data_IF_927135225764
#
_entry.id   IF_927135225764
#
_cell.length_a   1.000
_cell.length_b   1.000
_cell.length_c   1.000
_cell.angle_alpha   90.00
_cell.angle_beta   90.00
_cell.angle_gamma   90.00
#
_symmetry.space_group_name_H-M   'P 1'
#
loop_
_entity.id
_entity.type
_entity.pdbx_description
1 polymer ?
#
# COMPACT_ATOMS: atom_id res chain seq x y z
N UNK A 1 -27.11 44.62 38.15
CA UNK A 1 -26.69 44.53 36.41
C UNK A 1 -25.30 43.90 36.35
N UNK A 2 -24.28 44.38 36.53
CA UNK A 2 -22.30 44.12 36.87
C UNK A 2 -22.66 42.81 37.52
N UNK A 3 -23.27 41.79 37.68
CA UNK A 3 -23.25 40.23 37.97
C UNK A 3 -23.87 39.62 36.44
N UNK A 4 -24.87 40.56 36.21
CA UNK A 4 -25.59 39.69 35.28
C UNK A 4 -25.14 39.88 33.90
N UNK A 5 -24.40 40.73 33.29
CA UNK A 5 -23.31 40.97 32.37
C UNK A 5 -21.96 39.41 32.51
N UNK A 6 -21.08 39.59 33.92
CA UNK A 6 -20.09 38.80 33.85
C UNK A 6 -20.48 37.35 33.75
N UNK A 7 -21.86 37.03 33.68
CA UNK A 7 -22.60 35.45 33.38
C UNK A 7 -22.75 35.49 32.29
N UNK A 8 -23.24 36.60 31.42
CA UNK A 8 -23.20 36.42 30.00
C UNK A 8 -22.20 36.41 29.30
N UNK A 9 -20.88 36.59 29.60
CA UNK A 9 -19.52 37.22 28.81
C UNK A 9 -18.94 35.56 29.08
N UNK A 10 -19.19 34.68 30.65
CA UNK A 10 -18.73 33.32 30.87
C UNK A 10 -19.53 32.72 30.07
N UNK A 11 -20.72 32.48 29.93
CA UNK A 11 -21.55 31.80 28.37
C UNK A 11 -21.28 32.41 27.56
N UNK A 12 -20.86 32.71 27.25
CA UNK A 12 -20.55 33.13 25.72
C UNK A 12 -19.21 32.70 25.48
N UNK A 13 -18.14 32.30 26.57
CA UNK A 13 -16.63 32.15 26.18
C UNK A 13 -16.89 30.34 26.29
N UNK A 14 -17.92 29.74 27.04
CA UNK A 14 -18.26 28.01 26.76
C UNK A 14 -18.96 27.66 25.92
N UNK A 15 -19.53 28.75 25.24
CA UNK A 15 -19.88 28.25 24.02
C UNK A 15 -19.39 28.87 22.67
N UNK A 16 -18.41 29.58 22.85
CA UNK A 16 -17.40 29.52 21.85
C UNK A 16 -16.02 28.43 21.61
N UNK A 17 -16.13 27.69 23.03
CA UNK A 17 -15.12 26.77 22.80
C UNK A 17 -15.33 25.08 22.61
N UNK A 18 -16.43 25.30 22.25
CA UNK A 18 -17.07 23.72 21.65
C UNK A 18 -17.32 23.26 20.44
N UNK A 19 -17.11 24.19 19.63
CA UNK A 19 -17.19 23.87 18.20
C UNK A 19 -15.96 24.27 17.25
N UNK A 20 -14.93 23.70 17.49
CA UNK A 20 -13.85 23.26 17.00
C UNK A 20 -13.97 21.76 17.09
N UNK A 21 -14.86 21.14 16.78
CA UNK A 21 -14.90 19.94 16.00
C UNK A 21 -14.55 19.89 14.38
N UNK A 22 -13.18 19.06 14.67
CA UNK A 22 -11.97 19.68 13.68
C UNK A 22 -13.04 19.35 11.93
N UNK A 23 -12.94 19.80 10.87
CA UNK A 23 -13.69 19.25 9.56
C UNK A 23 -11.97 18.90 9.68
N UNK A 24 -11.82 18.01 9.78
CA UNK A 24 -10.19 17.02 8.99
C UNK A 24 -11.06 16.57 8.09
N UNK A 25 -11.14 17.94 7.18
CA UNK A 25 -11.22 17.39 5.47
C UNK A 25 -9.27 16.86 5.35
N UNK A 26 -10.26 15.80 4.08
CA UNK A 26 -9.18 14.53 3.83
C UNK A 26 -7.94 15.28 3.27
N UNK A 27 -6.98 15.56 3.65
CA UNK A 27 -5.56 16.76 3.68
C UNK A 27 -5.51 16.66 1.96
N UNK A 28 -5.55 17.49 1.27
CA UNK A 28 -5.67 17.69 -0.52
C UNK A 28 -4.23 16.80 -0.60
N UNK A 29 -3.37 17.07 -0.17
CA UNK A 29 -2.14 16.56 -0.26
C UNK A 29 -1.79 15.12 -0.31
N UNK A 30 -2.43 14.45 0.32
CA UNK A 30 -2.76 13.24 0.46
C UNK A 30 -3.60 12.31 -1.09
N UNK A 31 -4.41 12.85 -1.09
CA UNK A 31 -5.49 12.58 -2.07
C UNK A 31 -4.10 12.74 -3.46
N UNK A 32 -3.49 13.98 -3.76
CA UNK A 32 -2.41 14.37 -4.79
C UNK A 32 -1.65 13.04 -4.76
N UNK A 33 -0.38 13.16 -3.65
CA UNK A 33 0.19 11.92 -3.67
C UNK A 33 0.08 10.30 -3.75
N UNK A 34 -1.47 9.97 -3.37
CA UNK A 34 -1.64 8.95 -3.46
C UNK A 34 -2.29 8.33 -4.90
N UNK A 35 -3.18 9.58 -5.73
CA UNK A 35 -3.98 9.91 -6.85
C UNK A 35 -2.76 9.48 -8.39
N UNK A 36 -1.91 10.57 -7.81
CA UNK A 36 -0.72 10.60 -8.55
C UNK A 36 -0.15 8.63 -9.53
N UNK A 37 -0.26 7.71 -8.30
CA UNK A 37 -0.05 6.30 -8.61
C UNK A 37 -1.17 5.69 -9.14
N UNK A 38 -2.51 6.10 -9.51
CA UNK A 38 -3.30 5.73 -9.50
C UNK A 38 -3.59 4.86 -11.35
N UNK A 39 -4.31 3.56 -11.97
CA UNK A 39 -3.69 3.28 -12.86
C UNK A 39 -4.54 4.16 -14.00
N UNK A 40 -5.38 4.66 -13.55
CA UNK A 40 -6.57 5.70 -15.01
C UNK A 40 -5.52 7.02 -15.09
N UNK A 41 -4.54 6.89 -14.73
CA UNK A 41 -3.11 7.95 -15.06
C UNK A 41 -2.23 7.46 -15.15
N UNK A 42 -2.19 6.27 -15.69
CA UNK A 42 -0.76 5.67 -15.90
C UNK A 42 -0.61 5.57 -17.28
N UNK A 43 0.64 6.18 -17.95
CA UNK A 43 1.27 6.45 -19.06
C UNK A 43 1.05 4.75 -20.03
N UNK A 44 1.15 3.75 -19.19
CA UNK A 44 1.04 2.60 -19.66
C UNK A 44 -0.25 1.67 -19.62
N UNK A 45 -1.38 2.15 -19.16
CA UNK A 45 -2.45 1.79 -18.83
C UNK A 45 -2.68 1.25 -19.88
N UNK A 46 -2.96 1.41 -20.60
CA UNK A 46 -4.00 0.41 -22.23
C UNK A 46 -2.92 -0.75 -22.61
N UNK A 47 -1.90 -0.51 -22.40
CA UNK A 47 -0.59 -1.59 -22.42
C UNK A 47 -0.94 -3.08 -21.48
N UNK A 48 -1.49 -2.31 -20.03
CA UNK A 48 -1.22 -2.93 -19.44
C UNK A 48 -2.81 -4.08 -19.19
N UNK A 49 -3.58 -3.18 -19.39
CA UNK A 49 -5.28 -3.62 -19.71
C UNK A 49 -5.13 -4.61 -21.29
N UNK A 50 -3.99 -4.38 -22.09
CA UNK A 50 -4.14 -5.25 -23.39
C UNK A 50 -3.36 -6.66 -22.97
N UNK A 51 -2.47 -6.70 -21.71
CA UNK A 51 -1.98 -7.79 -21.22
C UNK A 51 -2.61 -8.79 -20.58
N UNK A 52 -3.37 -8.11 -19.86
CA UNK A 52 -4.40 -8.46 -19.14
C UNK A 52 -5.68 -9.58 -20.14
N UNK A 53 -6.17 -8.70 -20.99
CA UNK A 53 -7.79 -9.30 -21.59
C UNK A 53 -7.18 -10.12 -22.69
N UNK A 54 -5.79 -10.31 -23.29
CA UNK A 54 -5.10 -11.37 -24.04
C UNK A 54 -5.26 -12.64 -23.29
N UNK A 55 -4.99 -12.73 -21.71
CA UNK A 55 -4.99 -13.93 -21.21
C UNK A 55 -6.50 -14.12 -20.28
N UNK A 56 -7.05 -13.44 -20.33
CA UNK A 56 -7.77 -13.06 -19.34
C UNK A 56 -8.51 -14.66 -18.84
N UNK A 57 -9.22 -15.36 -19.88
CA UNK A 57 -9.79 -16.70 -19.14
C UNK A 57 -8.87 -17.87 -18.80
N UNK A 58 -7.16 -17.82 -19.91
CA UNK A 58 -6.26 -18.87 -19.06
C UNK A 58 -6.24 -18.05 -17.82
N UNK A 59 -6.14 -16.74 -17.69
CA UNK A 59 -5.76 -16.50 -15.66
C UNK A 59 -6.68 -16.92 -14.71
N UNK A 60 -7.83 -16.67 -15.33
CA UNK A 60 -8.88 -17.20 -13.94
C UNK A 60 -8.67 -18.58 -14.13
N UNK A 61 -8.50 -19.67 -15.12
CA UNK A 61 -9.00 -20.73 -14.77
C UNK A 61 -7.57 -20.88 -13.95
N UNK A 62 -6.03 -20.48 -14.27
CA UNK A 62 -5.35 -21.14 -13.30
C UNK A 62 -5.13 -20.80 -12.19
N UNK A 63 -5.93 -19.79 -12.07
CA UNK A 63 -6.29 -19.64 -10.14
C UNK A 63 -7.49 -20.54 -9.90
N UNK A 64 -8.61 -21.09 -10.98
CA UNK A 64 -9.70 -21.77 -10.37
C UNK A 64 -9.08 -23.40 -10.45
N UNK A 65 -8.27 -23.48 -11.00
CA UNK A 65 -7.38 -25.44 -11.21
C UNK A 65 -6.45 -25.28 -10.24
N UNK A 66 -5.61 -24.18 -10.04
CA UNK A 66 -4.06 -24.46 -8.87
C UNK A 66 -3.67 -23.33 -7.65
N UNK A 67 -5.08 -22.99 -7.36
CA UNK A 67 -4.97 -22.18 -5.91
C UNK A 67 -6.43 -22.53 -5.27
N UNK A 68 -5.81 -22.68 -3.96
CA UNK A 68 -6.66 -24.00 -2.95
C UNK A 68 -7.78 -22.60 -2.61
N UNK A 69 -7.49 -21.55 -2.22
CA UNK A 69 -8.51 -19.96 -2.00
C UNK A 69 -9.49 -20.52 -3.21
N UNK A 70 -9.83 -20.73 -4.35
CA UNK A 70 -10.55 -20.67 -5.02
C UNK A 70 -11.06 -21.85 -5.31
N UNK A 71 -10.29 -22.97 -4.74
CA UNK A 71 -10.71 -24.43 -5.02
C UNK A 71 -11.83 -24.69 -3.64
N UNK A 72 -11.66 -23.94 -2.73
CA UNK A 72 -12.60 -24.22 -1.51
C UNK A 72 -13.71 -23.57 -2.02
N UNK A 73 -13.74 -22.20 -2.39
CA UNK A 73 -15.08 -21.59 -3.13
C UNK A 73 -15.37 -21.61 -3.74
N UNK A 74 -15.60 -23.24 -4.64
CA UNK A 74 -15.97 -23.55 -6.20
C UNK A 74 -16.39 -23.12 -6.90
N UNK A 75 -15.29 -22.07 -7.22
CA UNK A 75 -14.97 -20.71 -8.39
C UNK A 75 -15.47 -21.06 -9.42
N UNK A 76 -15.99 -20.27 -10.76
CA UNK A 76 -16.71 -20.62 -11.46
C UNK A 76 -15.57 -19.27 -12.52
N UNK A 77 -15.39 -19.42 -13.86
CA UNK A 77 -14.47 -18.67 -14.64
C UNK A 77 -15.22 -17.16 -14.22
N UNK A 78 -16.86 -17.40 -14.14
CA UNK A 78 -17.78 -15.81 -14.68
C UNK A 78 -17.58 -15.50 -13.00
N UNK A 79 -17.94 -16.17 -11.77
CA UNK A 79 -17.30 -15.58 -10.50
C UNK A 79 -16.13 -14.53 -10.49
N UNK A 80 -15.41 -14.70 -11.17
CA UNK A 80 -13.99 -14.22 -10.92
C UNK A 80 -13.94 -12.89 -11.81
N UNK A 81 -13.77 -11.66 -11.67
CA UNK A 81 -13.04 -10.55 -11.94
C UNK A 81 -11.75 -10.07 -11.53
N UNK A 82 -11.36 -9.33 -12.56
CA UNK A 82 -10.49 -8.44 -12.09
C UNK A 82 -10.43 -6.98 -11.40
N UNK A 83 -9.57 -6.51 -10.60
CA UNK A 83 -9.70 -5.49 -10.09
C UNK A 83 -8.99 -4.74 -10.54
N UNK A 84 -8.71 -3.37 -10.06
CA UNK A 84 -7.65 -2.14 -10.52
C UNK A 84 -6.58 -2.08 -10.33
N UNK A 85 -5.83 -2.31 -11.02
CA UNK A 85 -4.19 -2.52 -10.60
C UNK A 85 -3.95 -1.59 -10.06
N UNK A 86 -2.67 -1.86 -9.46
CA UNK A 86 -1.79 -0.55 -8.74
C UNK A 86 -0.51 -1.07 -8.65
N UNK A 87 0.30 -0.15 -7.99
CA UNK A 87 1.87 0.41 -8.54
C UNK A 87 2.84 -0.78 -7.71
N UNK A 88 3.29 -1.35 -7.57
CA UNK A 88 4.45 -2.10 -6.70
C UNK A 88 5.94 -2.24 -6.99
N UNK A 89 6.21 -1.37 -6.43
CA UNK A 89 7.54 -0.86 -6.62
C UNK A 89 9.27 -2.22 -5.90
N UNK A 90 9.67 -2.29 -6.44
CA UNK A 90 10.82 -3.39 -6.13
C UNK A 90 12.19 -2.81 -6.30
N UNK A 91 12.60 -1.99 -5.21
CA UNK A 91 14.06 -1.14 -4.40
C UNK A 91 15.01 -2.49 -5.12
N UNK A 92 16.05 -1.44 -5.44
CA UNK A 92 17.51 -2.86 -5.70
C UNK A 92 18.39 -2.77 -4.85
N UNK A 93 19.35 -2.42 -4.70
CA UNK A 93 20.67 -3.04 -3.33
C UNK A 93 20.57 -1.41 -2.67
N UNK A 94 20.73 -0.63 -3.74
CA UNK A 94 21.04 1.15 -2.65
C UNK A 94 20.17 1.12 -2.02
N UNK A 95 18.67 0.91 -2.35
CA UNK A 95 17.72 1.20 -1.52
C UNK A 95 17.87 0.54 0.13
N UNK A 96 18.38 -1.12 -0.34
CA UNK A 96 18.80 -1.60 1.11
C UNK A 96 19.96 -0.61 1.97
N UNK A 97 20.85 -0.55 1.12
CA UNK A 97 21.65 0.20 1.69
C UNK A 97 22.12 1.81 2.70
N UNK A 98 20.57 2.66 1.57
CA UNK A 98 20.46 3.58 2.38
C UNK A 98 19.65 3.57 3.48
N UNK A 99 18.30 2.85 3.09
CA UNK A 99 17.58 2.17 4.26
C UNK A 99 18.27 1.38 5.54
N UNK A 100 19.26 1.10 5.92
CA UNK A 100 20.19 0.36 6.78
C UNK A 100 21.35 1.43 7.27
N UNK A 101 21.57 3.00 6.29
CA UNK A 101 22.30 3.48 6.96
C UNK A 101 21.27 4.70 6.83
N UNK A 102 20.51 4.53 7.63
CA UNK A 102 19.20 5.47 8.00
C UNK A 102 18.85 7.21 6.91
N UNK A 103 19.32 6.44 5.91
CA UNK A 103 19.28 7.79 4.75
C UNK A 103 17.89 7.83 4.14
N UNK A 104 17.54 9.12 3.40
CA UNK A 104 16.18 9.12 2.45
C UNK A 104 16.33 8.38 1.49
N UNK A 105 14.63 8.00 1.48
CA UNK A 105 14.94 6.43 0.53
C UNK A 105 13.51 7.00 -0.51
N UNK A 106 13.04 8.57 -0.55
CA UNK A 106 12.15 8.37 -1.73
C UNK A 106 12.74 8.58 -2.77
N UNK A 107 13.68 9.11 -3.27
CA UNK A 107 14.14 9.51 -4.54
C UNK A 107 14.45 7.89 -5.40
N UNK A 108 15.06 7.04 -4.12
CA UNK A 108 15.69 5.50 -4.92
C UNK A 108 14.28 4.81 -4.88
N UNK A 109 13.16 4.85 -4.13
CA UNK A 109 11.90 4.18 -4.43
C UNK A 109 10.83 4.86 -5.15
N UNK A 110 10.58 6.12 -5.78
CA UNK A 110 10.50 6.25 -6.92
C UNK A 110 10.66 6.34 -8.50
N UNK A 111 12.23 5.72 -8.38
CA UNK A 111 13.07 5.16 -9.67
C UNK A 111 13.13 3.95 -9.85
N UNK A 112 12.77 3.10 -8.90
CA UNK A 112 12.85 1.61 -8.31
C UNK A 112 11.91 1.25 -9.81
N UNK A 113 12.26 -0.10 -10.62
CA UNK A 113 11.46 -0.69 -10.85
C UNK A 113 10.05 -0.95 -10.24
N UNK A 114 9.06 -1.38 -11.28
CA UNK A 114 8.14 -1.73 -11.02
C UNK A 114 7.44 -2.83 -11.72
N UNK A 115 6.48 -3.54 -10.93
CA UNK A 115 5.05 -4.34 -11.95
C UNK A 115 3.79 -3.47 -11.05
N UNK A 116 2.22 -3.77 -11.89
CA UNK A 116 1.51 -3.57 -11.96
C UNK A 116 0.79 -5.26 -10.92
N UNK A 117 0.51 -4.93 -9.86
CA UNK A 117 -0.09 -6.25 -9.20
C UNK A 117 -1.96 -6.00 -9.24
N UNK A 118 -2.53 -7.60 -9.71
CA UNK A 118 -3.76 -6.81 -10.29
C UNK A 118 -4.44 -8.00 -9.25
N UNK A 119 -5.91 -7.05 -8.59
CA UNK A 119 -6.63 -7.88 -7.29
C UNK A 119 -6.94 -9.19 -8.66
N UNK A 120 -7.17 -10.51 -7.66
CA UNK A 120 -8.75 -11.57 -8.47
C UNK A 120 -9.47 -11.16 -7.36
N UNK A 121 -10.92 -11.00 -7.88
CA UNK A 121 -11.88 -10.86 -6.70
C UNK A 121 -12.61 -12.15 -7.26
N UNK A 122 -13.12 -12.85 -5.90
CA UNK A 122 -14.36 -13.25 -5.96
C UNK A 122 -15.62 -12.67 -5.44
N UNK A 123 -16.89 -12.67 -6.50
CA UNK A 123 -17.80 -11.74 -5.87
C UNK A 123 -18.07 -10.64 -5.61
N UNK A 124 -16.90 -9.93 -5.89
CA UNK A 124 -16.58 -8.17 -5.55
C UNK A 124 -15.36 -8.23 -4.25
N UNK A 125 -15.38 -9.23 -4.08
CA UNK A 125 -13.66 -9.52 -2.79
C UNK A 125 -12.36 -9.93 -2.83
N UNK A 126 -11.51 -9.03 -2.58
CA UNK A 126 -10.16 -9.56 -3.26
C UNK A 126 -10.10 -10.79 -2.23
N UNK A 127 -9.64 -11.82 -3.21
CA UNK A 127 -9.40 -13.04 -2.52
C UNK A 127 -7.30 -13.42 -3.02
N UNK A 128 -7.20 -12.94 -3.90
CA UNK A 128 -5.39 -13.58 -4.26
C UNK A 128 -5.60 -11.99 -5.36
N UNK A 129 -3.68 -12.13 -5.90
CA UNK A 129 -3.68 -11.15 -6.91
C UNK A 129 -2.38 -12.17 -7.87
N UNK A 130 -2.15 -11.02 -9.32
CA UNK A 130 -1.23 -11.81 -10.25
C UNK A 130 -0.93 -10.35 -10.42
N UNK A 131 0.79 -10.59 -11.04
CA UNK A 131 1.60 -9.31 -11.65
C UNK A 131 1.17 -9.33 -13.24
N UNK A 132 1.22 -7.89 -13.60
CA UNK A 132 1.48 -7.63 -14.69
C UNK A 132 2.60 -6.96 -14.91
N UNK A 133 3.98 -7.09 -15.76
CA UNK A 133 5.40 -7.05 -14.78
C UNK A 133 5.64 -6.55 -16.82
N UNK A 134 6.66 -5.31 -17.10
CA UNK A 134 7.44 -5.47 -17.94
C UNK A 134 9.26 -5.95 -18.03
N UNK A 135 8.93 -7.02 -19.06
CA UNK A 135 9.91 -7.86 -19.53
C UNK A 135 9.81 -8.29 -21.04
N UNK A 136 11.25 -8.72 -21.65
CA UNK A 136 11.49 -8.34 -23.32
C UNK A 136 10.39 -7.17 -23.96
N UNK A 137 10.84 -6.21 -23.50
CA UNK A 137 9.99 -4.75 -24.09
C UNK A 137 8.28 -4.89 -24.21
N UNK A 138 8.09 -6.11 -23.24
CA UNK A 138 6.47 -5.43 -23.68
C UNK A 138 5.78 -5.81 -22.09
N UNK A 139 4.58 -5.20 -21.70
CA UNK A 139 4.05 -5.66 -20.79
C UNK A 139 3.19 -7.03 -20.74
N UNK A 140 3.36 -8.09 -19.85
CA UNK A 140 3.02 -9.40 -20.03
C UNK A 140 2.35 -9.61 -18.49
N UNK A 141 1.32 -10.79 -17.94
CA UNK A 141 1.48 -11.05 -17.00
C UNK A 141 2.59 -12.10 -16.50
N UNK A 142 3.04 -11.86 -15.07
CA UNK A 142 4.00 -12.37 -14.68
C UNK A 142 3.72 -13.36 -13.32
N UNK A 143 3.79 -13.10 -12.25
CA UNK A 143 3.77 -13.93 -11.29
C UNK A 143 1.89 -14.15 -11.17
N UNK A 144 1.96 -15.29 -10.52
CA UNK A 144 0.42 -15.95 -10.34
C UNK A 144 0.40 -16.47 -8.84
N UNK A 145 -0.29 -14.97 -7.99
CA UNK A 145 -0.69 -15.59 -6.90
C UNK A 145 0.00 -14.18 -5.80
N UNK A 146 -0.99 -13.79 -4.95
CA UNK A 146 -0.42 -12.90 -3.92
C UNK A 146 0.65 -13.46 -3.11
N UNK A 147 1.47 -11.94 -2.98
CA UNK A 147 2.79 -11.74 -1.72
C UNK A 147 1.93 -11.69 -0.31
N UNK A 148 0.41 -10.94 -0.38
CA UNK A 148 -0.36 -10.30 0.60
C UNK A 148 -1.56 -11.27 0.95
N UNK A 149 -2.19 -10.72 2.38
CA UNK A 149 -2.80 -11.21 2.95
C UNK A 149 -4.28 -10.70 1.89
N UNK A 150 -5.36 -11.31 1.85
CA UNK A 150 -6.69 -10.78 1.44
C UNK A 150 -6.98 -9.61 1.87
N UNK A 151 -7.47 -9.01 2.95
CA UNK A 151 -7.24 -7.75 3.48
C UNK A 151 -5.79 -6.95 3.30
N UNK A 152 -4.77 -7.54 2.81
CA UNK A 152 -3.50 -6.63 2.93
C UNK A 152 -4.05 -6.05 0.84
N UNK A 153 -4.44 -6.78 0.76
CA UNK A 153 -4.55 -6.64 -1.20
C UNK A 153 -6.15 -5.77 -0.82
N UNK A 154 -7.00 -6.26 -0.24
CA UNK A 154 -8.79 -4.53 -0.35
C UNK A 154 -7.74 -3.30 0.18
N UNK A 155 -7.20 -3.24 0.88
CA UNK A 155 -6.49 -1.86 1.38
C UNK A 155 -5.51 -1.69 -0.26
N UNK A 156 -4.59 -2.25 0.02
CA UNK A 156 -3.69 -1.81 -1.26
C UNK A 156 -3.96 -1.58 -2.45
N UNK A 157 -5.79 -1.93 -2.88
CA UNK A 157 -6.15 -1.98 -4.30
C UNK A 157 -7.10 -0.79 -4.25
N UNK A 158 -7.16 -0.16 -2.70
CA UNK A 158 -8.04 0.77 -2.97
C UNK A 158 -8.01 2.13 -2.21
N UNK A 159 -7.42 3.29 -3.19
CA UNK A 159 -7.00 4.70 -2.60
C UNK A 159 -7.79 5.30 -1.65
N UNK A 160 -9.03 4.70 -1.25
CA UNK A 160 -10.41 5.64 -0.44
C UNK A 160 -9.65 4.94 0.99
N UNK A 161 -9.26 3.66 0.76
CA UNK A 161 -8.89 2.82 1.57
C UNK A 161 -7.00 3.30 2.65
N UNK A 162 -6.28 3.34 1.58
CA UNK A 162 -5.10 4.10 2.08
C UNK A 162 -5.30 5.17 2.43
N UNK A 163 -6.10 6.38 1.99
CA UNK A 163 -6.15 7.51 2.62
C UNK A 163 -6.71 7.35 4.02
N UNK A 164 -8.20 6.96 3.79
CA UNK A 164 -8.65 6.85 5.41
C UNK A 164 -7.95 5.72 6.30
N UNK A 165 -6.71 5.18 5.84
CA UNK A 165 -5.55 4.89 6.93
C UNK A 165 -4.63 5.45 7.64
N UNK A 166 -3.98 6.22 6.74
CA UNK A 166 -3.09 7.55 7.26
C UNK A 166 -3.70 8.56 7.77
N UNK A 167 -4.95 8.97 7.20
CA UNK A 167 -6.05 9.69 8.60
C UNK A 167 -6.08 9.41 10.11
N UNK A 168 -6.60 8.03 9.88
CA UNK A 168 -6.84 7.41 11.05
C UNK A 168 -5.60 7.92 11.84
N UNK A 169 -4.53 7.56 11.86
CA UNK A 169 -3.12 7.72 12.23
C UNK A 169 -2.50 8.46 12.36
N UNK A 170 -3.23 10.25 12.38
CA UNK A 170 -2.94 11.09 12.17
C UNK A 170 -1.82 11.95 11.32
N UNK A 171 -1.49 11.06 10.24
CA UNK A 171 -1.15 11.08 8.95
C UNK A 171 -0.93 12.00 8.19
N UNK A 172 -0.56 13.92 8.14
CA UNK A 172 -1.37 14.73 7.41
C UNK A 172 -0.45 14.83 6.49
N UNK A 173 -0.75 16.10 5.47
CA UNK A 173 0.24 16.80 4.50
C UNK A 173 1.50 15.76 4.18
N UNK A 174 0.75 14.54 3.49
CA UNK A 174 1.48 13.60 2.70
C UNK A 174 2.15 14.39 1.48
N UNK A 175 3.21 14.12 1.08
CA UNK A 175 3.72 14.81 -0.10
C UNK A 175 4.45 13.38 -0.53
N UNK A 176 4.69 12.60 -0.32
CA UNK A 176 4.89 11.43 -0.66
C UNK A 176 4.08 9.76 -0.59
N UNK A 177 3.71 9.03 -1.35
CA UNK A 177 2.84 7.77 -1.20
C UNK A 177 3.95 6.61 -2.06
N UNK A 178 3.98 5.47 -1.55
CA UNK A 178 4.52 4.88 -2.38
C UNK A 178 4.58 3.40 -2.11
N UNK A 179 4.10 2.27 -2.61
CA UNK A 179 3.28 0.78 -2.56
C UNK A 179 5.03 0.19 -2.79
N UNK A 180 5.75 -0.48 -1.80
CA UNK A 180 7.05 -1.34 -2.47
C UNK A 180 7.39 -2.63 -2.16
N UNK A 181 8.28 -3.85 -2.57
CA UNK A 181 8.06 -4.74 -2.15
C UNK A 181 9.19 -5.21 -1.79
N UNK A 182 10.21 -5.56 -0.92
CA UNK A 182 11.61 -5.99 -0.51
C UNK A 182 11.31 -7.89 -0.29
N UNK A 183 11.47 -8.47 -1.71
CA UNK A 183 11.60 -9.79 -1.95
C UNK A 183 12.41 -10.56 -1.35
N UNK A 184 13.21 -10.21 -0.30
CA UNK A 184 14.36 -10.97 0.44
C UNK A 184 13.46 -11.33 1.83
N UNK A 185 12.55 -10.22 2.34
CA UNK A 185 11.56 -10.08 3.53
C UNK A 185 10.29 -10.16 2.71
N UNK A 186 9.44 -11.20 1.79
CA UNK A 186 8.47 -11.66 1.98
C UNK A 186 7.32 -10.79 2.22
N UNK A 187 7.91 -9.38 2.18
CA UNK A 187 6.82 -8.46 2.96
C UNK A 187 7.19 -7.05 1.69
N UNK A 188 5.97 -6.51 1.86
CA UNK A 188 4.69 -5.30 1.06
C UNK A 188 5.07 -4.59 1.95
N UNK A 189 5.20 -3.11 1.81
CA UNK A 189 5.55 -1.84 2.59
C UNK A 189 4.42 -0.63 2.11
N UNK A 190 3.62 -0.04 2.58
CA UNK A 190 3.57 0.95 2.20
C UNK A 190 4.04 2.76 3.09
N UNK A 191 4.98 2.86 2.49
CA UNK A 191 6.02 4.17 2.82
C UNK A 191 5.11 5.42 2.60
N UNK A 192 4.94 6.37 3.49
CA UNK A 192 4.28 7.86 3.52
C UNK A 192 5.30 8.74 3.88
N UNK A 193 5.51 9.84 3.44
CA UNK A 193 6.34 11.11 3.89
C UNK A 193 4.93 12.26 3.85
N UNK A 194 5.41 12.56 5.08
CA UNK A 194 4.78 13.82 5.39
C UNK A 194 5.41 14.60 6.30
N UNK A 195 5.05 15.84 6.81
CA UNK A 195 5.61 17.19 7.63
C UNK A 195 6.37 16.70 8.70
N UNK A 196 5.72 15.48 9.24
CA UNK A 196 5.73 14.69 10.88
C UNK A 196 7.36 13.89 10.05
N UNK A 197 7.77 13.18 9.50
CA UNK A 197 8.56 12.78 9.23
C UNK A 197 7.93 11.41 7.80
N UNK A 198 8.94 10.28 7.95
CA UNK A 198 8.99 9.22 7.41
C UNK A 198 8.07 7.85 7.92
N UNK A 199 7.11 7.19 7.77
CA UNK A 199 6.44 6.27 8.08
C UNK A 199 6.31 4.97 6.92
N UNK A 200 6.00 3.71 7.80
CA UNK A 200 6.14 2.32 7.13
C UNK A 200 5.33 1.88 7.38
N UNK A 201 3.89 1.00 6.47
CA UNK A 201 3.20 0.21 6.95
C UNK A 201 3.16 -1.16 6.36
N UNK A 202 3.47 -2.40 7.28
CA UNK A 202 4.07 -3.32 7.04
C UNK A 202 3.17 -4.47 6.47
N UNK A 203 3.01 -4.64 5.39
CA UNK A 203 1.85 -5.98 5.19
C UNK A 203 2.85 -7.23 5.38
N UNK A 204 2.33 -8.06 5.86
CA UNK A 204 3.53 -9.29 6.29
C UNK A 204 2.50 -10.55 5.61
N UNK A 205 3.27 -11.28 4.71
CA UNK A 205 2.65 -12.61 4.27
C UNK A 205 2.45 -13.62 5.42
N UNK A 206 1.12 -14.19 5.31
CA UNK A 206 0.93 -15.07 5.94
C UNK A 206 1.69 -15.10 7.45
N UNK A 207 1.47 -14.21 7.56
CA UNK A 207 1.89 -13.45 9.75
C UNK A 207 1.46 -12.36 9.73
N UNK A 208 1.27 -12.56 11.17
CA UNK A 208 0.13 -10.97 11.59
C UNK A 208 1.54 -10.19 12.32
N UNK A 209 2.79 -10.96 12.28
CA UNK A 209 3.58 -10.07 13.20
C UNK A 209 5.03 -10.87 12.73
N UNK A 210 5.90 -10.21 12.21
CA UNK A 210 7.46 -10.25 11.79
C UNK A 210 8.85 -9.82 12.34
N UNK A 211 10.10 -9.76 13.01
CA UNK A 211 11.00 -9.12 13.57
C UNK A 211 10.23 -8.21 14.36
N UNK A 212 9.65 -8.32 15.17
CA UNK A 212 8.92 -7.56 16.40
C UNK A 212 7.76 -6.59 15.56
N UNK A 213 7.75 -6.75 14.60
CA UNK A 213 6.95 -5.85 13.43
C UNK A 213 5.35 -5.87 13.51
N UNK A 214 4.42 -5.65 13.47
CA UNK A 214 2.74 -6.39 13.59
C UNK A 214 2.76 -5.95 11.88
N UNK A 215 2.07 -6.92 11.13
CA UNK A 215 1.61 -6.59 9.58
C UNK A 215 0.47 -5.65 10.20
N UNK A 216 0.18 -4.75 8.97
CA UNK A 216 -0.92 -3.41 9.01
C UNK A 216 -0.81 -2.53 10.22
N UNK A 217 0.32 -2.45 10.57
CA UNK A 217 0.91 -1.37 11.93
C UNK A 217 1.76 0.06 11.11
N UNK A 218 1.24 1.39 11.38
CA UNK A 218 2.19 2.05 10.70
C UNK A 218 3.39 2.39 11.87
N UNK A 219 4.50 2.67 11.67
CA UNK A 219 5.70 2.88 12.23
C UNK A 219 6.79 3.59 11.47
N UNK A 220 7.61 4.54 12.38
CA UNK A 220 8.62 5.54 12.09
C UNK A 220 9.73 4.36 11.28
N UNK A 221 10.00 5.14 9.84
CA UNK A 221 11.37 4.81 9.20
C UNK A 221 12.40 3.86 10.32
N UNK A 222 12.87 4.80 11.00
CA UNK A 222 14.12 4.48 11.59
C UNK A 222 13.74 3.05 12.27
N UNK A 223 12.06 2.76 13.10
CA UNK A 223 12.14 1.82 13.78
C UNK A 223 11.87 0.59 13.36
N UNK A 224 11.05 0.68 11.72
CA UNK A 224 11.37 -0.23 10.92
C UNK A 224 12.99 -0.60 10.51
N UNK A 225 13.54 0.15 10.62
CA UNK A 225 14.86 0.29 9.98
C UNK A 225 15.50 -0.69 11.19
N UNK A 226 15.54 -0.18 12.30
CA UNK A 226 16.54 -0.99 13.67
C UNK A 226 15.76 -2.22 13.53
N UNK A 227 14.66 -2.48 12.93
CA UNK A 227 13.85 -4.10 13.35
C UNK A 227 14.59 -5.23 12.23
N UNK A 228 14.38 -4.83 11.07
CA UNK A 228 14.86 -5.75 9.85
C UNK A 228 16.41 -5.58 9.30
N UNK A 229 17.10 -4.13 9.47
CA UNK A 229 18.67 -4.39 9.43
C UNK A 229 19.42 -5.14 9.46
N UNK A 230 19.71 -6.47 10.86
CA UNK A 230 19.94 -7.59 11.24
C UNK A 230 19.88 -8.35 10.37
N UNK A 231 18.41 -8.30 10.13
CA UNK A 231 18.21 -9.79 8.59
C UNK A 231 18.29 -9.52 7.36
N UNK A 232 18.23 -8.15 6.73
CA UNK A 232 19.09 -7.75 5.70
C UNK A 232 20.52 -7.85 5.62
N UNK A 233 21.43 -7.81 6.98
CA UNK A 233 22.69 -7.96 6.57
C UNK A 233 23.11 -9.49 6.58
N UNK A 234 22.28 -10.16 7.49
CA UNK A 234 22.76 -11.69 7.37
C UNK A 234 22.25 -11.91 5.84
N UNK A 235 21.29 -11.88 5.17
CA UNK A 235 20.63 -12.13 4.13
C UNK A 235 22.11 -11.73 3.03
N UNK A 236 22.42 -10.25 3.01
CA UNK A 236 23.46 -9.86 2.23
C UNK A 236 24.23 -10.86 2.40
N UNK A 237 25.08 -11.20 3.09
CA UNK A 237 26.22 -12.00 4.15
C UNK A 237 25.95 -13.63 3.24
N UNK A 238 25.19 -13.90 3.17
CA UNK A 238 24.72 -15.07 2.81
C UNK A 238 25.13 -15.29 1.08
N UNK A 239 24.72 -13.71 0.58
CA UNK A 239 24.35 -14.38 -1.17
C UNK A 239 25.71 -13.97 -1.83
N UNK A 240 27.16 -13.45 -0.96
CA UNK A 240 28.06 -13.81 -1.57
C UNK A 240 28.99 -14.53 -1.53
#
# INVERSE_FOLDING_TARGET
MKKLIALIITVAFILGSSLSVLAQGTPTDAIDAIEHQQFDKAQEQDLVLEAMNANQSRTKQIFINHRNAFKDLNASENDLTFGVPYKVYVPGRDFIQAFMADKPIADLLEKADYFWEVPVLYKGQPIDSFTVEFYENKWQIGEMGSHNTRDSIGIASQPEQIIKLVGNNDINNINTFIHFRVLPLHSDYLYVASDKGEFLYPMIHGRSELFGLKSQTFYSRQLVADKIKPVLQELISNAD
#
